data_IF_974636241146
#
_entry.id   IF_974636241146
#
_cell.length_a   1.000
_cell.length_b   1.000
_cell.length_c   1.000
_cell.angle_alpha   90.00
_cell.angle_beta   90.00
_cell.angle_gamma   90.00
#
_symmetry.space_group_name_H-M   'P 1'
#
loop_
_entity.id
_entity.type
_entity.pdbx_description
1 polymer ?
#
# COMPACT_ATOMS: atom_id res chain seq x y z
N UNK A 1 -48.14 28.33 -9.09
CA UNK A 1 -47.37 27.01 -9.12
C UNK A 1 -46.08 27.61 -8.27
N UNK A 2 -46.11 26.45 -6.81
CA UNK A 2 -44.73 26.92 -5.96
C UNK A 2 -43.48 26.21 -7.36
N UNK A 3 -42.52 27.51 -7.08
CA UNK A 3 -41.33 27.15 -8.14
C UNK A 3 -40.29 25.76 -7.33
N UNK A 4 -40.13 24.93 -7.42
CA UNK A 4 -39.55 23.77 -7.03
C UNK A 4 -38.37 24.52 -6.39
N UNK A 5 -37.92 24.74 -4.42
CA UNK A 5 -36.96 25.28 -4.29
C UNK A 5 -35.39 24.66 -4.50
N UNK A 6 -35.10 24.34 -5.09
CA UNK A 6 -33.82 23.41 -5.88
C UNK A 6 -32.75 24.04 -4.47
N UNK A 7 -32.53 23.17 -3.57
CA UNK A 7 -31.00 23.34 -2.35
C UNK A 7 -29.99 23.61 -3.20
N UNK A 8 -30.18 24.37 -4.39
CA UNK A 8 -28.97 24.20 -5.52
C UNK A 8 -27.12 25.32 -4.51
N UNK A 9 -27.21 25.81 -3.80
CA UNK A 9 -26.26 26.55 -3.10
C UNK A 9 -25.29 26.17 -2.85
N UNK A 10 -24.88 25.46 -1.87
CA UNK A 10 -24.76 24.58 -0.86
C UNK A 10 -23.77 23.50 -1.94
N UNK A 11 -22.98 23.32 -2.72
CA UNK A 11 -22.04 22.54 -3.35
C UNK A 11 -22.88 21.39 -4.18
N UNK A 12 -22.25 20.15 -4.56
CA UNK A 12 -22.58 19.21 -5.23
C UNK A 12 -23.49 18.35 -4.66
N UNK A 13 -24.45 18.40 -3.58
CA UNK A 13 -25.68 18.05 -3.02
C UNK A 13 -26.34 16.43 -4.00
N UNK A 14 -26.13 15.75 -4.16
CA UNK A 14 -26.16 14.36 -4.59
C UNK A 14 -28.07 14.23 -4.26
N UNK A 15 -28.72 14.65 -4.61
CA UNK A 15 -30.18 14.00 -3.87
C UNK A 15 -30.66 12.42 -4.65
N UNK A 16 -31.16 11.86 -3.86
CA UNK A 16 -31.83 10.86 -4.28
C UNK A 16 -32.30 10.26 -5.24
N UNK A 17 -32.95 11.84 -5.64
CA UNK A 17 -33.86 11.67 -6.89
C UNK A 17 -32.76 11.79 -8.29
N UNK A 18 -31.69 11.81 -8.01
CA UNK A 18 -30.63 12.34 -8.95
C UNK A 18 -30.02 11.39 -9.29
N UNK A 19 -29.71 10.22 -8.27
CA UNK A 19 -29.10 9.19 -8.40
C UNK A 19 -29.70 8.17 -9.04
N UNK A 20 -30.87 8.17 -8.96
CA UNK A 20 -31.80 6.97 -9.13
C UNK A 20 -31.77 7.68 -11.18
N UNK A 21 -32.16 8.40 -11.03
CA UNK A 21 -32.19 9.37 -12.71
C UNK A 21 -31.05 9.09 -13.37
N UNK A 22 -29.98 8.95 -12.66
CA UNK A 22 -28.85 8.53 -13.39
C UNK A 22 -27.94 7.65 -12.62
N UNK A 23 -28.24 6.19 -12.69
CA UNK A 23 -27.88 5.26 -12.70
C UNK A 23 -25.74 4.83 -12.39
N UNK A 24 -25.46 5.89 -13.39
CA UNK A 24 -24.26 5.84 -13.66
C UNK A 24 -23.62 6.57 -12.71
N UNK A 25 -24.32 7.65 -12.18
CA UNK A 25 -23.52 8.64 -10.94
C UNK A 25 -22.75 7.88 -10.14
N UNK A 26 -23.38 6.87 -9.18
CA UNK A 26 -22.85 6.63 -7.63
C UNK A 26 -21.71 5.70 -8.44
N UNK A 27 -21.03 4.89 -9.25
CA UNK A 27 -19.89 4.28 -9.55
C UNK A 27 -18.80 5.39 -9.81
N UNK A 28 -19.71 6.45 -10.96
CA UNK A 28 -18.36 7.26 -10.78
C UNK A 28 -17.63 7.86 -9.88
N UNK A 29 -18.66 7.87 -8.94
CA UNK A 29 -18.56 8.57 -7.67
C UNK A 29 -17.95 8.22 -6.82
N UNK A 30 -18.06 6.69 -6.82
CA UNK A 30 -16.68 6.00 -6.04
C UNK A 30 -15.33 5.76 -6.10
N UNK A 31 -15.55 5.42 -7.86
CA UNK A 31 -14.15 5.58 -8.39
C UNK A 31 -13.31 6.94 -8.21
N UNK A 32 -13.68 7.66 -8.46
CA UNK A 32 -13.22 9.03 -8.43
C UNK A 32 -12.84 9.45 -6.81
N UNK A 33 -13.80 8.98 -5.58
CA UNK A 33 -13.30 9.12 -4.70
C UNK A 33 -12.07 8.24 -3.97
N UNK A 34 -12.24 6.84 -4.40
CA UNK A 34 -11.33 6.29 -4.13
C UNK A 34 -9.55 6.36 -5.07
N UNK A 35 -9.73 6.90 -6.08
CA UNK A 35 -8.38 7.12 -6.70
C UNK A 35 -7.57 7.74 -5.68
N UNK A 36 -6.36 6.89 -5.76
CA UNK A 36 -4.97 7.67 -5.34
C UNK A 36 -5.02 7.72 -3.40
N UNK A 37 -5.84 6.99 -3.12
CA UNK A 37 -6.31 6.70 -2.28
C UNK A 37 -5.60 5.07 -1.25
N UNK A 38 -5.40 3.90 -2.19
CA UNK A 38 -4.78 3.16 -1.77
C UNK A 38 -3.18 3.26 -2.08
N UNK A 39 -2.59 2.60 -0.51
CA UNK A 39 -1.19 2.88 -0.44
C UNK A 39 -0.78 1.47 -1.21
N UNK A 40 -1.33 0.53 -1.28
CA UNK A 40 -1.09 -0.50 -2.21
C UNK A 40 -0.58 -0.28 -3.31
N UNK A 41 -1.71 0.74 -4.05
CA UNK A 41 -1.30 0.70 -5.35
C UNK A 41 -0.63 1.56 -5.86
N UNK A 42 -0.53 2.50 -4.63
CA UNK A 42 1.20 3.49 -4.82
C UNK A 42 2.47 2.55 -4.64
N UNK A 43 2.55 1.32 -3.98
CA UNK A 43 3.82 1.03 -3.51
C UNK A 43 4.08 -0.16 -4.52
N UNK A 44 3.15 -0.71 -4.89
CA UNK A 44 2.99 -2.44 -5.76
C UNK A 44 3.07 -2.08 -6.94
N UNK A 45 3.73 -2.95 -7.68
CA UNK A 45 3.67 -3.00 -9.47
C UNK A 45 2.43 -3.47 -9.49
N UNK A 46 1.85 -2.84 -10.65
CA UNK A 46 0.48 -2.83 -11.44
C UNK A 46 0.77 -4.33 -12.48
N UNK A 47 0.72 -6.03 -12.07
CA UNK A 47 1.23 -7.04 -12.81
C UNK A 47 0.17 -7.33 -13.85
N UNK A 48 -1.24 -6.64 -14.15
CA UNK A 48 -2.37 -6.62 -14.89
C UNK A 48 -3.49 -7.46 -14.44
N UNK A 49 -3.62 -7.98 -15.40
CA UNK A 49 -5.01 -8.89 -14.89
C UNK A 49 -4.21 -10.17 -14.37
N UNK A 50 -5.13 -10.93 -13.64
CA UNK A 50 -5.38 -12.17 -13.14
C UNK A 50 -6.49 -13.26 -13.98
N UNK A 51 -6.02 -13.84 -14.90
CA UNK A 51 -7.26 -14.51 -15.60
C UNK A 51 -7.85 -15.72 -14.99
N UNK A 52 -7.17 -16.17 -14.21
CA UNK A 52 -8.05 -17.87 -13.53
C UNK A 52 -7.75 -17.52 -12.08
N UNK A 53 -7.98 -16.05 -11.43
CA UNK A 53 -7.91 -16.04 -9.87
C UNK A 53 -6.39 -16.25 -9.48
N UNK A 54 -5.91 -16.67 -10.10
CA UNK A 54 -4.39 -17.54 -9.41
C UNK A 54 -3.48 -16.63 -10.38
N UNK A 55 -2.61 -16.04 -9.51
CA UNK A 55 -1.35 -15.54 -9.92
C UNK A 55 0.13 -16.20 -9.95
N UNK A 56 0.78 -17.24 -10.82
CA UNK A 56 2.25 -17.92 -9.95
C UNK A 56 3.08 -17.19 -10.76
N UNK A 57 3.98 -16.92 -9.41
CA UNK A 57 5.33 -16.01 -9.78
C UNK A 57 6.53 -16.32 -9.19
N UNK A 58 7.61 -16.33 -9.89
CA UNK A 58 9.18 -17.05 -9.06
C UNK A 58 9.29 -15.64 -8.38
N UNK A 59 10.18 -16.44 -6.91
CA UNK A 59 10.69 -15.38 -5.97
C UNK A 59 11.69 -14.75 -6.94
N UNK A 60 12.63 -13.70 -6.88
CA UNK A 60 13.67 -12.84 -7.82
C UNK A 60 14.75 -13.77 -7.50
N UNK A 61 15.71 -13.93 -8.25
CA UNK A 61 17.01 -14.21 -7.90
C UNK A 61 18.13 -13.11 -8.31
N UNK A 62 19.58 -13.01 -7.65
CA UNK A 62 20.26 -12.11 -8.48
C UNK A 62 20.38 -12.47 -9.70
N UNK A 63 20.41 -11.12 -10.83
CA UNK A 63 21.18 -11.60 -12.34
C UNK A 63 22.56 -11.78 -12.15
N UNK A 64 23.76 -12.29 -11.22
CA UNK A 64 24.65 -13.29 -11.28
C UNK A 64 24.83 -14.43 -12.03
N UNK A 65 25.68 -14.58 -12.72
CA UNK A 65 26.37 -16.33 -12.89
C UNK A 65 26.75 -17.07 -11.38
N UNK A 66 26.20 -18.28 -11.57
CA UNK A 66 26.82 -19.05 -9.91
C UNK A 66 28.44 -19.07 -10.12
N UNK A 67 29.15 -19.28 -11.03
CA UNK A 67 30.63 -18.56 -11.01
C UNK A 67 31.14 -17.49 -11.97
N UNK A 68 32.58 -17.24 -11.21
CA UNK A 68 32.99 -16.24 -11.71
C UNK A 68 33.55 -16.68 -12.92
N UNK A 69 34.26 -15.58 -13.75
CA UNK A 69 34.85 -15.79 -15.12
C UNK A 69 36.52 -15.69 -14.78
N UNK A 70 36.70 -17.25 -14.99
CA UNK A 70 37.99 -17.95 -15.02
C UNK A 70 39.15 -17.04 -16.07
N UNK A 71 40.04 -17.07 -15.62
CA UNK A 71 40.83 -16.75 -16.97
C UNK A 71 41.64 -17.99 -17.25
N UNK A 72 40.98 -17.90 -19.08
CA UNK A 72 41.00 -19.03 -19.79
C UNK A 72 42.30 -19.44 -21.10
N UNK A 73 42.94 -19.84 -20.47
CA UNK A 73 44.41 -20.67 -20.94
C UNK A 73 43.79 -20.76 -22.72
N UNK A 74 45.35 -20.62 -23.49
CA UNK A 74 44.44 -21.32 -24.98
C UNK A 74 43.96 -21.94 -25.30
N UNK A 75 43.25 -22.17 -26.29
CA UNK A 75 42.13 -23.63 -26.41
C UNK A 75 41.33 -24.46 -25.78
N UNK A 76 41.46 -23.68 -24.31
CA UNK A 76 40.71 -24.71 -23.71
C UNK A 76 39.05 -24.23 -23.47
N UNK A 77 38.91 -25.03 -23.23
CA UNK A 77 36.80 -24.61 -23.26
C UNK A 77 36.31 -23.76 -22.25
N UNK A 78 35.21 -22.90 -23.53
CA UNK A 78 34.70 -21.83 -22.01
C UNK A 78 33.44 -22.71 -21.12
N UNK A 79 33.51 -22.44 -20.03
CA UNK A 79 33.00 -22.51 -19.04
C UNK A 79 31.24 -22.54 -19.58
N UNK A 80 30.19 -22.98 -19.52
CA UNK A 80 28.96 -22.85 -19.15
C UNK A 80 28.16 -22.75 -18.18
N UNK A 81 27.67 -21.92 -17.78
CA UNK A 81 27.06 -21.94 -16.12
C UNK A 81 25.76 -21.80 -16.51
N UNK A 82 24.88 -22.55 -15.87
CA UNK A 82 23.62 -22.56 -15.33
C UNK A 82 23.03 -21.42 -15.44
N UNK A 83 21.65 -21.64 -14.89
CA UNK A 83 20.80 -20.03 -14.85
C UNK A 83 20.05 -20.58 -13.72
N UNK A 84 20.37 -20.14 -12.74
CA UNK A 84 19.94 -20.25 -11.15
C UNK A 84 18.02 -19.95 -11.47
N UNK A 85 16.62 -20.61 -10.72
CA UNK A 85 15.42 -20.28 -11.12
C UNK A 85 15.32 -20.12 -9.37
N UNK A 86 14.23 -18.92 -9.44
CA UNK A 86 14.08 -19.11 -8.07
C UNK A 86 12.66 -19.66 -7.91
N UNK A 87 12.38 -19.73 -6.01
CA UNK A 87 11.05 -20.65 -5.81
C UNK A 87 10.01 -20.41 -6.56
N UNK A 88 8.85 -21.02 -7.07
CA UNK A 88 8.00 -20.77 -7.26
C UNK A 88 6.69 -20.82 -6.63
N UNK A 89 6.04 -19.68 -6.64
CA UNK A 89 4.76 -19.39 -5.72
C UNK A 89 3.33 -18.75 -6.36
N UNK A 90 2.52 -19.31 -5.66
CA UNK A 90 1.42 -18.92 -6.01
C UNK A 90 0.37 -18.16 -5.52
N UNK A 91 -0.08 -16.86 -5.58
CA UNK A 91 -1.10 -16.14 -4.94
C UNK A 91 -2.53 -16.21 -5.36
N UNK A 92 -3.55 -16.48 -4.20
CA UNK A 92 -5.06 -16.68 -4.91
C UNK A 92 -5.74 -15.14 -4.92
N UNK A 93 -6.32 -14.42 -5.84
CA UNK A 93 -7.26 -13.53 -6.07
C UNK A 93 -8.20 -13.55 -4.78
N UNK A 94 -8.32 -12.51 -3.81
CA UNK A 94 -9.90 -12.69 -2.74
C UNK A 94 -10.55 -11.37 -3.28
N UNK A 95 -12.16 -12.11 -3.67
CA UNK A 95 -12.86 -10.72 -3.89
C UNK A 95 -13.19 -10.06 -2.19
N UNK A 96 -13.40 -8.93 -2.78
CA UNK A 96 -14.11 -8.03 -1.46
C UNK A 96 -15.15 -6.82 -2.03
N UNK A 97 -16.27 -7.29 -1.55
CA UNK A 97 -17.35 -6.31 -2.01
C UNK A 97 -18.41 -5.72 -0.77
N UNK A 98 -18.69 -4.71 -1.18
CA UNK A 98 -19.77 -3.40 -0.61
C UNK A 98 -20.89 -3.48 -1.14
N UNK A 99 -22.25 -2.84 -1.00
CA UNK A 99 -23.38 -2.68 -1.20
C UNK A 99 -23.73 -1.55 -0.12
N UNK A 100 -24.64 -0.61 -1.43
CA UNK A 100 -24.97 0.57 -0.98
C UNK A 100 -26.32 0.92 -1.04
N UNK A 101 -27.08 0.69 -0.53
CA UNK A 101 -28.69 0.76 -0.52
C UNK A 101 -29.31 1.99 -0.51
N UNK A 102 -30.44 2.35 -0.92
CA UNK A 102 -31.65 3.28 -0.97
C UNK A 102 -32.84 2.98 -0.71
N UNK A 103 -33.58 3.05 0.13
CA UNK A 103 -34.93 2.74 0.09
C UNK A 103 -35.78 3.79 -0.22
N UNK A 104 -36.83 3.13 -0.88
CA UNK A 104 -38.12 4.06 -1.44
C UNK A 104 -38.74 4.98 0.00
N UNK A 105 -38.42 4.69 1.06
CA UNK A 105 -38.55 5.34 2.01
C UNK A 105 -37.83 6.72 1.95
N UNK A 106 -36.44 6.60 1.98
CA UNK A 106 -35.46 7.86 2.26
C UNK A 106 -35.85 8.58 1.01
N UNK A 107 -36.17 8.08 -0.58
CA UNK A 107 -36.64 8.64 -1.51
C UNK A 107 -37.93 9.49 -1.26
N UNK A 108 -38.92 9.12 -0.87
CA UNK A 108 -40.19 9.72 -0.50
C UNK A 108 -40.04 10.67 0.20
N UNK A 109 -39.04 10.62 1.89
CA UNK A 109 -39.06 11.74 2.81
C UNK A 109 -37.85 12.73 2.15
N UNK A 110 -37.16 12.55 0.90
CA UNK A 110 -35.73 13.53 0.25
C UNK A 110 -34.40 13.08 1.25
N UNK A 111 -34.40 12.16 2.40
CA UNK A 111 -33.40 12.45 2.80
C UNK A 111 -32.23 12.16 1.75
N UNK A 112 -31.21 13.20 2.21
CA UNK A 112 -30.37 12.92 1.31
C UNK A 112 -28.63 12.50 2.09
N UNK A 113 -28.64 12.86 3.47
CA UNK A 113 -27.18 12.80 4.34
C UNK A 113 -27.10 11.22 4.46
N UNK A 114 -28.31 10.38 4.65
CA UNK A 114 -27.36 9.02 4.36
C UNK A 114 -27.05 8.10 3.46
N UNK A 115 -27.42 8.50 2.30
CA UNK A 115 -26.87 8.09 0.89
C UNK A 115 -25.49 8.46 0.95
N UNK A 116 -24.94 10.07 1.00
CA UNK A 116 -24.02 10.51 0.87
C UNK A 116 -22.78 9.77 2.02
N UNK A 117 -23.28 9.69 3.26
CA UNK A 117 -22.93 8.95 3.96
C UNK A 117 -22.71 7.78 4.22
N UNK A 118 -23.11 7.10 3.14
CA UNK A 118 -23.04 5.50 2.99
C UNK A 118 -21.91 5.34 2.16
N UNK A 119 -21.88 6.36 1.08
CA UNK A 119 -21.07 6.15 0.07
C UNK A 119 -19.28 6.53 0.60
N UNK A 120 -19.42 7.79 1.77
CA UNK A 120 -18.07 7.69 2.37
C UNK A 120 -17.51 6.56 2.81
N UNK A 121 -18.59 5.66 4.16
CA UNK A 121 -18.41 4.65 4.15
C UNK A 121 -18.01 3.32 3.50
N UNK A 122 -18.39 3.06 2.54
CA UNK A 122 -18.57 1.82 1.63
C UNK A 122 -16.51 2.61 1.36
N UNK A 123 -16.40 3.56 0.58
CA UNK A 123 -15.03 3.90 0.32
C UNK A 123 -14.13 4.47 1.45
N UNK A 124 -14.44 4.38 2.56
CA UNK A 124 -13.07 4.59 3.68
C UNK A 124 -12.98 2.95 3.94
N UNK A 125 -14.22 2.02 4.20
CA UNK A 125 -14.06 0.87 4.15
C UNK A 125 -13.38 0.03 3.64
N UNK A 126 -13.09 0.05 2.15
CA UNK A 126 -12.52 -0.70 0.95
C UNK A 126 -11.14 0.03 0.98
N UNK A 127 -11.01 1.20 1.31
CA UNK A 127 -9.50 1.38 1.33
C UNK A 127 -9.13 0.58 2.72
N UNK A 128 -9.67 0.54 3.61
CA UNK A 128 -9.11 0.13 5.21
C UNK A 128 -8.77 -1.31 4.62
N UNK A 129 -9.41 -1.90 3.82
CA UNK A 129 -9.95 -3.32 3.41
C UNK A 129 -8.47 -3.81 2.72
N UNK A 130 -8.03 -3.63 1.90
CA UNK A 130 -7.16 -3.44 1.06
C UNK A 130 -5.78 -3.43 1.52
N UNK A 131 -5.81 -2.06 2.10
CA UNK A 131 -4.39 -1.57 2.96
C UNK A 131 -4.23 -2.61 4.47
N UNK A 132 -5.14 -3.33 4.78
CA UNK A 132 -5.38 -3.68 5.79
C UNK A 132 -4.37 -5.25 5.53
N UNK A 133 -4.97 -5.67 4.55
CA UNK A 133 -4.50 -7.25 3.62
C UNK A 133 -3.20 -6.91 3.37
N UNK A 134 -2.85 -6.05 2.64
CA UNK A 134 -1.02 -5.58 2.34
C UNK A 134 -0.19 -5.75 3.20
N UNK A 135 -0.93 -5.30 4.66
CA UNK A 135 0.03 -4.91 5.60
C UNK A 135 0.19 -6.20 5.89
N UNK A 136 -1.20 -7.13 6.20
CA UNK A 136 -1.04 -8.33 6.68
C UNK A 136 0.13 -9.36 5.82
N UNK A 137 -0.24 -9.45 4.66
CA UNK A 137 0.62 -10.16 3.74
C UNK A 137 1.88 -9.78 4.17
N UNK A 138 2.39 -8.69 4.03
CA UNK A 138 3.88 -8.14 4.29
C UNK A 138 4.45 -8.87 5.82
N UNK A 139 3.69 -8.64 6.86
CA UNK A 139 3.75 -9.19 7.59
C UNK A 139 4.10 -10.63 8.12
N UNK A 140 3.16 -11.62 7.54
CA UNK A 140 3.08 -12.86 7.46
C UNK A 140 3.86 -13.27 6.62
N UNK A 141 4.66 -13.01 5.66
CA UNK A 141 6.04 -13.37 5.05
C UNK A 141 6.98 -13.39 5.71
N UNK A 142 7.46 -14.59 6.01
CA UNK A 142 8.92 -14.64 6.35
C UNK A 142 9.78 -14.73 6.06
N UNK A 143 9.99 -14.46 4.55
CA UNK A 143 11.25 -14.30 3.77
C UNK A 143 11.81 -12.59 3.83
N UNK A 144 10.77 -11.97 4.49
CA UNK A 144 11.19 -10.86 4.72
C UNK A 144 11.58 -10.20 5.67
N UNK A 145 12.80 -9.54 5.42
CA UNK A 145 13.99 -8.94 6.44
C UNK A 145 13.62 -8.05 7.91
N UNK A 146 13.54 -8.35 8.71
CA UNK A 146 13.00 -8.08 10.71
C UNK A 146 14.09 -7.36 10.93
N UNK A 147 14.01 -6.24 11.39
CA UNK A 147 15.09 -5.72 11.96
C UNK A 147 14.77 -5.20 13.63
N UNK A 148 15.05 -5.74 15.04
CA UNK A 148 14.50 -5.73 16.56
C UNK A 148 15.17 -4.27 16.84
N UNK A 149 14.52 -3.56 16.98
CA UNK A 149 15.16 -2.02 17.42
C UNK A 149 15.49 -1.86 18.70
N UNK A 150 16.62 -1.35 19.07
CA UNK A 150 17.35 -2.00 20.55
C UNK A 150 16.61 -1.08 21.48
N UNK A 151 16.49 0.23 21.32
CA UNK A 151 15.61 0.89 22.03
C UNK A 151 14.11 1.70 21.54
N UNK A 152 12.89 1.61 21.93
CA UNK A 152 11.61 1.93 21.33
C UNK A 152 11.80 4.02 20.98
N UNK A 153 11.56 3.92 20.63
CA UNK A 153 11.42 5.26 19.79
C UNK A 153 10.86 6.51 20.72
N UNK A 154 10.30 5.90 21.63
CA UNK A 154 9.56 7.10 22.71
C UNK A 154 10.82 7.07 23.76
N UNK A 155 11.62 6.12 23.80
CA UNK A 155 12.58 6.09 25.18
C UNK A 155 13.81 7.56 24.66
N UNK A 156 14.31 7.95 25.50
CA UNK A 156 14.84 9.44 25.54
C UNK A 156 16.42 8.50 24.97
N UNK A 157 16.65 7.29 25.07
CA UNK A 157 18.20 6.87 24.75
C UNK A 157 17.61 6.17 23.19
N UNK A 158 16.71 7.04 22.39
CA UNK A 158 16.23 6.18 20.62
C UNK A 158 17.53 6.81 20.15
N UNK A 159 17.88 5.49 19.14
CA UNK A 159 18.90 5.79 18.25
C UNK A 159 17.74 5.91 16.84
N UNK A 160 16.76 6.59 16.41
CA UNK A 160 15.95 6.77 15.44
C UNK A 160 17.07 6.64 14.18
N UNK A 161 17.99 7.40 14.19
CA UNK A 161 18.61 7.78 12.49
C UNK A 161 19.66 5.95 12.34
N UNK A 162 20.38 5.82 13.41
CA UNK A 162 21.18 5.03 13.42
C UNK A 162 20.30 3.28 12.71
N UNK A 163 18.76 3.75 13.61
CA UNK A 163 18.13 2.29 13.39
C UNK A 163 17.29 2.48 11.87
N UNK A 164 16.86 3.60 11.16
CA UNK A 164 16.62 3.98 9.94
C UNK A 164 17.99 3.61 9.01
N UNK A 165 19.05 3.71 9.31
CA UNK A 165 20.40 3.64 8.68
C UNK A 165 20.41 1.97 8.15
N UNK A 166 20.50 1.71 9.84
CA UNK A 166 20.77 -0.22 9.67
C UNK A 166 19.56 -0.61 8.82
N UNK A 167 18.66 -0.28 9.26
CA UNK A 167 16.85 -0.90 8.20
C UNK A 167 17.50 -0.52 6.68
N UNK A 168 17.58 0.49 6.01
CA UNK A 168 18.39 0.70 4.98
C UNK A 168 19.64 -0.26 4.48
N UNK A 169 20.35 -0.16 5.12
CA UNK A 169 22.11 -1.08 5.22
C UNK A 169 21.19 -2.94 4.73
N UNK A 170 20.43 -2.88 5.93
CA UNK A 170 20.01 -4.57 5.76
C UNK A 170 19.13 -5.14 3.61
N UNK A 171 18.55 -3.53 3.88
CA UNK A 171 18.09 -3.69 2.04
C UNK A 171 18.88 -3.79 0.63
N UNK A 172 19.56 -2.62 1.06
CA UNK A 172 21.01 -2.54 0.34
C UNK A 172 21.90 -3.44 -0.01
N UNK A 173 22.25 -4.43 1.22
CA UNK A 173 23.23 -5.31 1.33
C UNK A 173 22.65 -6.76 1.22
N UNK A 174 21.30 -6.59 0.89
CA UNK A 174 20.28 -8.49 0.51
C UNK A 174 20.91 -8.75 -0.56
N UNK A 175 21.38 -9.96 -0.12
CA UNK A 175 22.36 -10.78 -0.94
C UNK A 175 21.93 -12.24 -0.63
N UNK A 176 22.49 -13.20 -1.56
CA UNK A 176 21.89 -14.89 -1.66
C UNK A 176 23.69 -15.18 -2.43
N UNK A 177 24.32 -16.55 -1.51
CA UNK A 177 25.28 -16.97 -1.80
C UNK A 177 24.69 -18.22 -2.42
N UNK A 178 25.50 -18.16 -3.89
CA UNK A 178 25.32 -19.28 -4.75
C UNK A 178 26.07 -20.84 -4.28
N UNK A 179 25.78 -22.01 -4.79
CA UNK A 179 26.14 -23.50 -4.42
C UNK A 179 28.06 -23.07 -4.37
N UNK A 180 28.74 -22.42 -5.01
CA UNK A 180 29.93 -21.86 -5.51
C UNK A 180 30.04 -21.31 -4.73
N UNK A 181 29.86 -20.62 -3.73
CA UNK A 181 30.34 -19.89 -2.42
C UNK A 181 30.39 -18.27 -3.17
N UNK A 182 29.90 -18.09 -4.36
CA UNK A 182 29.98 -16.10 -5.15
C UNK A 182 28.77 -16.32 -4.34
N UNK A 183 29.15 -14.49 -3.51
CA UNK A 183 28.47 -13.80 -2.87
C UNK A 183 27.33 -12.72 -3.79
N UNK A 184 26.12 -13.04 -4.01
CA UNK A 184 25.23 -12.25 -5.22
C UNK A 184 24.53 -11.16 -4.50
N UNK A 185 24.48 -9.64 -4.93
CA UNK A 185 23.45 -8.45 -4.61
C UNK A 185 22.15 -8.62 -5.82
N UNK A 186 21.51 -7.93 -4.50
CA UNK A 186 20.02 -7.35 -5.59
C UNK A 186 20.25 -6.40 -5.73
N UNK A 187 21.37 -5.49 -5.40
CA UNK A 187 20.92 -4.02 -5.90
C UNK A 187 19.91 -2.96 -5.37
N UNK A 188 19.30 -3.58 -4.16
CA UNK A 188 17.88 -2.60 -3.75
C UNK A 188 18.81 -1.55 -2.74
N UNK A 189 17.50 -0.37 -3.35
CA UNK A 189 17.35 0.72 -2.99
C UNK A 189 16.24 1.45 -2.43
N UNK A 190 15.94 1.31 -0.98
CA UNK A 190 14.83 1.78 -0.44
C UNK A 190 14.71 3.21 -0.47
N UNK A 191 12.96 3.53 -0.83
CA UNK A 191 12.62 4.78 -1.00
C UNK A 191 11.30 5.12 -0.24
N UNK A 192 10.65 4.12 0.48
CA UNK A 192 9.47 4.69 1.42
C UNK A 192 9.41 3.78 2.84
N UNK A 193 9.31 4.43 3.47
CA UNK A 193 8.83 4.61 4.62
C UNK A 193 7.12 4.83 5.23
N UNK A 194 6.92 3.54 5.95
CA UNK A 194 5.38 3.36 6.32
C UNK A 194 5.10 3.41 7.58
N UNK A 195 4.42 4.05 8.48
CA UNK A 195 4.67 4.12 9.58
C UNK A 195 3.11 4.50 9.86
N UNK A 196 2.97 4.46 11.47
CA UNK A 196 1.66 4.14 11.89
C UNK A 196 1.74 5.97 12.76
N UNK A 197 0.40 6.23 12.86
CA UNK A 197 0.08 7.50 13.30
C UNK A 197 0.80 7.92 14.54
N UNK A 198 1.06 6.77 15.79
CA UNK A 198 1.56 6.73 16.91
C UNK A 198 3.18 6.56 16.51
N UNK A 199 3.36 6.15 15.69
CA UNK A 199 4.96 6.30 15.25
C UNK A 199 5.42 7.68 14.53
N UNK A 200 4.56 8.30 14.17
CA UNK A 200 4.79 9.35 13.60
C UNK A 200 4.59 10.65 14.58
N UNK A 201 3.61 10.39 15.38
CA UNK A 201 3.44 11.43 16.79
C UNK A 201 4.96 11.36 17.77
N UNK A 202 5.80 9.94 17.95
CA UNK A 202 7.01 9.46 18.31
C UNK A 202 7.76 10.32 17.53
N UNK A 203 7.95 10.07 16.37
CA UNK A 203 9.20 10.65 15.49
C UNK A 203 8.53 12.62 15.70
N UNK A 204 7.34 12.90 15.74
CA UNK A 204 7.44 14.92 16.28
C UNK A 204 7.95 15.32 17.43
N UNK A 205 7.58 14.08 18.50
CA UNK A 205 8.00 14.39 20.14
C UNK A 205 9.66 14.29 20.31
N UNK A 206 10.45 13.30 19.44
CA UNK A 206 11.66 12.91 19.86
C UNK A 206 12.49 14.27 19.43
N UNK A 207 13.10 14.50 20.67
CA UNK A 207 14.28 15.70 20.50
C UNK A 207 15.50 15.31 20.04
N UNK A 208 15.57 13.60 19.43
CA UNK A 208 17.35 13.20 18.70
C UNK A 208 16.61 13.29 17.28
N UNK A 209 15.86 13.53 16.74
CA UNK A 209 15.00 13.36 15.17
C UNK A 209 15.18 15.09 15.07
N UNK A 210 14.51 15.59 16.35
CA UNK A 210 13.63 16.94 15.49
C UNK A 210 14.99 18.29 15.38
N UNK A 211 16.33 17.39 16.51
CA UNK A 211 17.28 18.65 15.91
C UNK A 211 18.05 18.57 14.80
N UNK A 212 18.01 17.57 14.18
CA UNK A 212 18.49 18.17 12.85
C UNK A 212 17.82 18.50 11.67
N UNK A 213 16.81 18.74 11.91
CA UNK A 213 15.30 19.38 11.32
C UNK A 213 14.67 21.17 11.76
N UNK A 214 16.15 21.12 12.56
CA UNK A 214 15.91 22.95 12.68
C UNK A 214 16.28 23.50 11.52
N UNK A 215 15.52 23.75 10.84
CA UNK A 215 16.00 24.73 10.19
C UNK A 215 15.73 26.41 10.64
N UNK A 216 16.80 27.05 9.96
CA UNK A 216 16.95 28.64 10.74
C UNK A 216 15.59 29.63 10.66
N UNK A 217 14.84 29.37 9.47
CA UNK A 217 13.61 30.29 9.45
C UNK A 217 12.37 29.19 9.76
N UNK A 218 11.10 29.78 10.80
CA UNK A 218 10.46 28.93 11.51
C UNK A 218 9.12 28.67 10.86
N UNK A 219 9.19 28.92 9.32
CA UNK A 219 8.28 28.07 8.58
C UNK A 219 8.61 26.42 7.85
N UNK A 220 10.36 26.70 8.23
CA UNK A 220 10.73 25.21 7.77
C UNK A 220 11.05 24.60 9.22
N UNK A 221 10.88 24.66 10.02
CA UNK A 221 11.44 24.76 11.65
C UNK A 221 9.95 23.09 11.96
N UNK A 222 10.27 21.82 12.10
CA UNK A 222 9.62 21.00 12.67
C UNK A 222 8.88 21.20 13.99
N UNK A 223 9.19 21.88 14.47
CA UNK A 223 8.98 22.49 16.19
C UNK A 223 7.59 23.41 15.75
N UNK A 224 7.74 24.49 15.38
CA UNK A 224 6.95 25.05 14.61
C UNK A 224 5.93 24.53 13.62
N UNK A 225 6.23 23.80 12.69
CA UNK A 225 4.82 23.30 11.84
C UNK A 225 4.28 21.96 12.14
N UNK A 226 4.77 21.22 13.06
CA UNK A 226 4.37 19.93 13.50
C UNK A 226 3.77 19.06 12.50
N UNK A 227 4.75 19.54 11.36
CA UNK A 227 4.53 18.38 10.22
C UNK A 227 5.39 17.62 9.96
N UNK A 228 5.42 16.01 10.02
CA UNK A 228 6.61 15.17 9.47
C UNK A 228 7.04 15.80 7.87
N UNK A 229 8.12 15.77 8.06
CA UNK A 229 8.84 15.84 6.53
C UNK A 229 8.44 15.06 6.09
N UNK A 230 8.29 15.23 4.17
CA UNK A 230 7.64 14.22 3.13
C UNK A 230 9.03 13.31 2.85
N UNK A 231 10.24 13.69 2.87
CA UNK A 231 11.70 12.65 3.38
C UNK A 231 12.44 12.62 4.56
N UNK A 232 12.66 11.50 4.91
CA UNK A 232 13.21 11.34 5.46
C UNK A 232 14.40 10.20 5.40
N UNK A 233 15.88 11.08 5.57
CA UNK A 233 16.93 9.95 4.80
C UNK A 233 16.31 9.82 3.41
N UNK A 234 16.30 10.89 2.77
CA UNK A 234 15.33 10.30 1.24
C UNK A 234 14.97 9.08 1.21
N UNK A 235 14.01 8.80 2.15
CA UNK A 235 12.88 8.15 2.20
C UNK A 235 11.57 8.53 2.18
N UNK A 236 10.60 8.02 1.02
CA UNK A 236 9.53 8.81 1.11
C UNK A 236 8.44 8.80 2.56
N UNK A 237 8.17 9.10 3.17
CA UNK A 237 6.99 8.68 4.27
C UNK A 237 5.19 8.41 4.12
N UNK A 238 5.14 7.58 4.07
CA UNK A 238 3.67 7.29 4.00
C UNK A 238 3.14 6.52 5.64
N UNK A 239 2.08 7.12 5.80
CA UNK A 239 1.20 7.27 7.40
C UNK A 239 0.13 6.57 7.29
N UNK A 240 -0.09 5.30 7.64
CA UNK A 240 -0.96 4.31 7.43
C UNK A 240 -1.64 3.40 8.51
N UNK A 241 -2.67 3.69 9.12
CA UNK A 241 -3.24 2.85 10.17
C UNK A 241 -3.13 1.88 10.52
N UNK A 242 -2.74 0.87 9.24
CA UNK A 242 -2.86 -0.15 9.31
C UNK A 242 -1.65 -1.36 9.61
N UNK A 243 -0.34 -0.43 9.65
CA UNK A 243 0.42 -0.41 10.38
C UNK A 243 0.37 -0.86 12.05
N UNK A 244 0.33 -2.17 12.25
CA UNK A 244 0.78 -2.15 14.04
C UNK A 244 1.77 -1.02 14.73
N UNK A 245 1.06 -0.59 15.65
CA UNK A 245 1.62 -0.15 16.69
C UNK A 245 3.09 -0.65 17.04
N UNK A 246 4.19 0.03 17.35
CA UNK A 246 5.67 -0.41 17.43
C UNK A 246 6.59 -0.76 16.30
N UNK A 247 5.96 -1.19 15.20
CA UNK A 247 6.23 -1.64 13.83
C UNK A 247 6.30 -0.16 13.28
N UNK A 248 7.39 -0.42 11.87
CA UNK A 248 7.38 0.65 11.04
C UNK A 248 8.12 -0.15 9.47
N UNK A 249 7.78 0.27 8.47
CA UNK A 249 8.16 -0.76 7.06
C UNK A 249 8.83 0.05 6.39
N UNK A 250 10.15 -0.21 5.81
CA UNK A 250 11.00 0.30 4.91
C UNK A 250 11.07 -0.82 3.87
N UNK A 251 10.51 -0.07 2.44
CA UNK A 251 10.73 -0.73 1.05
C UNK A 251 11.27 0.10 0.20
N UNK A 252 11.51 -0.79 -1.32
CA UNK A 252 12.04 -0.23 -2.32
C UNK A 252 10.22 -0.34 -2.97
N UNK A 253 9.40 1.03 -3.50
CA UNK A 253 8.66 0.86 -4.69
C UNK A 253 8.61 0.27 -5.54
N UNK A 254 7.42 -0.56 -6.16
CA UNK A 254 7.78 -1.37 -7.06
C UNK A 254 8.57 -2.11 -7.67
N UNK A 255 9.26 -2.89 -6.94
CA UNK A 255 10.41 -3.76 -6.75
C UNK A 255 10.34 -4.87 -6.01
N UNK A 256 9.22 -4.23 -4.68
CA UNK A 256 9.10 -5.66 -3.34
C UNK A 256 7.89 -6.00 -4.09
N UNK A 257 6.88 -6.45 -4.82
CA UNK A 257 6.01 -6.61 -5.07
C UNK A 257 5.38 -6.29 -6.13
N UNK A 258 3.90 -7.15 -6.39
CA UNK A 258 2.88 -7.09 -7.42
C UNK A 258 1.67 -7.12 -6.92
N UNK A 259 1.06 -6.43 -7.35
CA UNK A 259 -0.89 -6.10 -7.45
C UNK A 259 -0.92 -6.95 -8.82
N UNK A 260 -1.97 -7.95 -8.65
CA UNK A 260 -2.71 -7.83 -10.08
C UNK A 260 -4.26 -8.47 -10.25
N UNK A 261 -5.08 -7.20 -10.53
CA UNK A 261 -6.36 -7.34 -10.39
C UNK A 261 -7.10 -8.92 -11.29
N UNK A 262 -7.52 -9.38 -10.59
CA UNK A 262 -8.55 -10.14 -11.22
C UNK A 262 -10.01 -9.41 -12.17
N UNK A 263 -10.46 -8.85 -10.98
CA UNK A 263 -11.35 -8.09 -11.38
C UNK A 263 -11.04 -6.47 -10.56
N UNK A 264 -11.17 -5.35 -11.28
CA UNK A 264 -10.26 -4.04 -10.91
C UNK A 264 -11.43 -3.31 -9.84
N UNK A 265 -11.64 -2.75 -9.03
CA UNK A 265 -12.15 -2.01 -8.65
C UNK A 265 -13.41 -1.16 -9.18
N UNK A 266 -14.40 -2.07 -9.09
CA UNK A 266 -15.90 -1.83 -10.25
C UNK A 266 -17.26 -1.50 -9.27
N UNK A 267 -18.16 -0.60 -9.22
CA UNK A 267 -19.43 -0.49 -9.02
C UNK A 267 -20.34 -0.94 -10.11
N UNK A 268 -21.40 -1.51 -9.23
CA UNK A 268 -22.21 -1.85 -10.32
C UNK A 268 -23.29 -0.66 -10.13
N UNK A 269 -24.25 0.02 -11.70
CA UNK A 269 -25.05 0.29 -11.51
C UNK A 269 -26.00 0.19 -10.64
N UNK A 270 -27.03 1.41 -10.26
CA UNK A 270 -28.34 1.30 -8.96
C UNK A 270 -29.37 0.05 -10.12
N UNK A 271 -29.44 -1.22 -9.63
CA UNK A 271 -30.35 -2.18 -9.87
C UNK A 271 -31.62 -2.03 -8.54
N UNK A 272 -32.96 -2.18 -8.94
CA UNK A 272 -33.80 -2.70 -7.79
C UNK A 272 -34.10 -4.05 -7.30
N UNK A 273 -34.00 -3.92 -6.15
CA UNK A 273 -34.10 -5.09 -5.28
C UNK A 273 -35.54 -5.10 -4.99
N UNK A 274 -36.53 -5.78 -5.97
CA UNK A 274 -38.35 -5.69 -5.01
C UNK A 274 -38.66 -6.20 -4.38
N UNK A 275 -38.26 -7.48 -3.80
CA UNK A 275 -38.21 -7.81 -2.27
C UNK A 275 -38.25 -7.18 -1.14
N UNK A 276 -37.23 -6.25 -1.33
CA UNK A 276 -36.84 -5.33 -0.23
C UNK A 276 -37.13 -3.78 -0.36
N UNK A 277 -37.25 -3.72 -1.35
CA UNK A 277 -38.26 -2.12 -2.10
C UNK A 277 -37.32 -0.98 -1.94
N UNK A 278 -36.19 -1.65 -2.35
CA UNK A 278 -34.88 -0.73 -2.19
C UNK A 278 -33.64 -0.48 -3.71
N UNK A 279 -33.34 -0.01 -3.58
CA UNK A 279 -32.14 0.39 -4.71
C UNK A 279 -30.80 0.09 -4.74
N UNK A 280 -29.82 -0.77 -5.07
CA UNK A 280 -28.74 -1.36 -4.71
C UNK A 280 -27.89 -1.13 -5.53
N UNK A 281 -26.08 -0.81 -5.21
CA UNK A 281 -25.41 -0.76 -6.08
C UNK A 281 -24.54 -1.30 -5.17
N UNK A 282 -23.41 -2.14 -6.01
CA UNK A 282 -22.26 -3.29 -5.55
C UNK A 282 -21.54 -2.68 -6.19
N UNK A 283 -20.41 -2.64 -4.59
CA UNK A 283 -18.62 -2.00 -5.27
C UNK A 283 -18.00 -3.05 -4.31
N UNK A 284 -16.72 -3.64 -5.54
CA UNK A 284 -16.32 -4.88 -5.78
C UNK A 284 -14.66 -4.57 -6.04
N UNK A 285 -14.06 -5.08 -5.60
CA UNK A 285 -12.37 -5.75 -6.16
C UNK A 285 -12.36 -6.45 -6.04
N UNK A 286 -11.30 -8.08 -6.94
CA UNK A 286 -10.57 -9.05 -6.49
C UNK A 286 -9.46 -8.76 -6.82
N UNK A 287 -8.54 -8.72 -6.01
CA UNK A 287 -6.89 -8.75 -6.55
C UNK A 287 -6.17 -10.12 -5.87
N UNK A 288 -4.87 -10.21 -6.03
CA UNK A 288 -4.11 -10.82 -5.53
C UNK A 288 -3.10 -9.74 -5.72
N UNK A 289 -2.57 -10.37 -4.35
CA UNK A 289 -1.25 -9.73 -3.91
C UNK A 289 -0.11 -10.63 -3.74
N UNK A 290 1.16 -10.20 -4.23
CA UNK A 290 2.22 -11.06 -4.22
C UNK A 290 3.66 -10.13 -4.12
N UNK A 291 4.62 -11.06 -3.36
CA UNK A 291 5.52 -10.62 -3.07
C UNK A 291 7.04 -11.51 -4.13
N UNK A 292 7.29 -10.81 -4.95
CA UNK A 292 8.80 -11.38 -5.71
C UNK A 292 9.80 -11.19 -5.29
N UNK A 293 10.21 -10.11 -4.57
CA UNK A 293 11.63 -9.67 -3.87
C UNK A 293 10.94 -9.56 -2.53
N UNK A 294 10.98 -10.20 -1.63
CA UNK A 294 10.46 -10.23 -0.31
C UNK A 294 12.32 -9.26 0.67
N UNK A 295 13.07 -9.50 0.05
CA UNK A 295 14.68 -8.71 1.14
C UNK A 295 14.57 -7.44 0.26
N UNK A 296 13.72 -6.91 -0.64
CA UNK A 296 13.80 -5.48 -0.71
C UNK A 296 12.77 -4.86 0.14
N UNK A 297 12.17 -5.14 1.41
CA UNK A 297 11.06 -5.07 2.39
C UNK A 297 12.17 -5.37 3.94
N UNK A 298 11.59 -4.60 4.83
CA UNK A 298 12.67 -4.41 5.91
C UNK A 298 11.24 -3.95 6.64
N UNK A 299 11.21 -4.76 7.60
CA UNK A 299 10.25 -5.07 8.96
C UNK A 299 10.97 -4.41 10.23
N UNK A 300 10.83 -3.19 10.89
CA UNK A 300 11.24 -3.25 12.14
C UNK A 300 10.13 -3.35 13.24
N UNK A 301 10.70 -3.95 14.54
CA UNK A 301 9.75 -3.86 15.03
C UNK A 301 10.22 -3.49 16.70
N UNK A 302 9.73 -3.10 17.37
CA UNK A 302 10.25 -2.80 18.74
C UNK A 302 10.37 -1.27 19.11
N UNK A 303 9.39 -0.07 17.55
CA UNK A 303 9.39 1.09 17.92
C UNK A 303 9.23 1.72 18.91
#
# INVERSE_FOLDING_TARGET
MPTPVYAASDGPRITVDVLIKDPLQVPALILDMTENEFVVDSVLRNAGLAQSGVVRYEESTPLYADQNPEVRAEFAEVPVVPTSIGQPRAVYAHERAMAIMVSDEMRRRQIVDPVTRQLLQVKNTMVYSWNAVFMNAILANTSVQTLAVANPWASSNATIRADLANAGFLIENANVTSVNGVVQWFGFEPDTLIVNHVTKATLLQSSSFAAPYLGDIASENLLYTGKLPNKIFNYDVLVSRQVPTGTAVLMQRQRCGFIADELPMMASPLYRDEPRKVWRSDVQRAAAIGFDQPLAICVMTGI
#
